data_IF_038164491658
#
_entry.id   IF_038164491658
#
_cell.length_a   1.000
_cell.length_b   1.000
_cell.length_c   1.000
_cell.angle_alpha   90.00
_cell.angle_beta   90.00
_cell.angle_gamma   90.00
#
_symmetry.space_group_name_H-M   'P 1'
#
loop_
_entity.id
_entity.type
_entity.pdbx_description
1 polymer ?
#
# COMPACT_ATOMS: atom_id res chain seq x y z
N UNK A 1 12.42 12.50 61.51
CA UNK A 1 11.80 13.50 61.33
C UNK A 1 10.68 13.59 59.70
N UNK A 2 9.59 13.66 59.84
CA UNK A 2 8.51 13.85 58.71
C UNK A 2 9.24 14.71 57.98
N UNK A 3 8.97 14.91 56.80
CA UNK A 3 8.45 16.87 55.87
C UNK A 3 8.05 15.66 54.39
N UNK A 4 6.40 15.16 54.04
CA UNK A 4 5.90 15.74 52.97
C UNK A 4 6.32 16.69 51.90
N UNK A 5 6.40 16.74 50.52
CA UNK A 5 6.35 17.40 49.73
C UNK A 5 5.57 16.84 48.42
N UNK A 6 4.02 17.29 48.85
CA UNK A 6 3.61 16.84 47.63
C UNK A 6 3.37 17.97 46.40
N UNK A 7 3.30 17.59 45.01
CA UNK A 7 2.74 17.82 44.16
C UNK A 7 2.29 19.27 43.73
N UNK A 8 2.29 19.76 42.66
CA UNK A 8 1.74 19.38 41.32
C UNK A 8 2.29 19.40 40.28
N UNK A 9 2.08 18.16 39.41
CA UNK A 9 1.96 17.92 38.05
C UNK A 9 0.67 18.41 37.10
N UNK A 10 0.59 20.24 36.81
CA UNK A 10 -0.44 20.80 35.70
C UNK A 10 -0.14 19.43 34.34
N UNK A 11 -0.98 18.35 34.53
CA UNK A 11 -1.42 17.44 33.71
C UNK A 11 -2.76 18.31 32.63
N UNK A 12 -1.83 19.09 31.43
CA UNK A 12 -2.89 19.75 30.70
C UNK A 12 -3.80 18.46 29.53
N UNK A 13 -4.90 17.89 30.01
CA UNK A 13 -6.03 17.55 29.04
C UNK A 13 -5.40 17.91 27.50
N UNK A 14 -4.54 17.21 26.41
CA UNK A 14 -4.54 17.57 24.83
C UNK A 14 -6.15 16.86 24.88
N UNK A 15 -6.79 17.67 24.31
CA UNK A 15 -8.15 17.13 23.48
C UNK A 15 -8.07 16.70 21.98
N UNK A 16 -7.05 15.67 22.19
CA UNK A 16 -7.46 15.05 20.82
C UNK A 16 -8.54 15.02 20.29
N UNK A 17 -9.66 15.72 19.31
CA UNK A 17 -10.31 15.41 19.27
C UNK A 17 -10.56 14.36 18.31
N UNK A 18 -10.68 13.20 18.83
CA UNK A 18 -11.34 11.94 18.02
C UNK A 18 -12.15 12.12 17.01
N UNK A 19 -11.87 11.99 15.62
CA UNK A 19 -13.19 11.87 14.43
C UNK A 19 -14.04 10.39 15.00
N UNK A 20 -14.80 10.53 15.72
CA UNK A 20 -15.62 9.08 15.97
C UNK A 20 -16.17 9.59 14.61
N UNK A 21 -15.93 7.89 14.30
CA UNK A 21 -17.14 7.34 12.90
C UNK A 21 -18.25 6.93 13.61
N UNK A 22 -19.27 7.93 13.28
CA UNK A 22 -20.56 8.04 13.20
C UNK A 22 -21.39 6.70 13.01
N UNK A 23 -21.37 5.69 13.85
CA UNK A 23 -22.25 4.37 13.13
C UNK A 23 -22.64 3.59 14.18
N UNK A 24 -24.04 4.23 14.29
CA UNK A 24 -25.16 3.58 15.01
C UNK A 24 -25.32 3.82 16.26
N UNK A 25 -26.65 5.43 16.32
CA UNK A 25 -28.25 4.96 16.61
C UNK A 25 -28.84 5.83 16.27
N UNK A 26 -29.95 5.23 16.28
CA UNK A 26 -31.50 5.68 15.31
C UNK A 26 -32.16 7.14 16.47
N UNK A 27 -31.50 8.19 16.53
CA UNK A 27 -32.47 9.34 16.51
C UNK A 27 -32.11 10.41 15.66
N UNK A 28 -33.08 11.08 14.56
CA UNK A 28 -32.68 12.21 14.22
C UNK A 28 -32.82 12.63 12.50
N UNK A 29 -34.31 12.00 12.04
CA UNK A 29 -34.44 12.46 10.44
C UNK A 29 -34.00 14.12 10.03
N UNK A 30 -33.06 14.65 10.24
CA UNK A 30 -32.68 16.05 10.35
C UNK A 30 -31.24 16.40 9.76
N UNK A 31 -30.37 14.82 10.02
CA UNK A 31 -28.99 15.73 9.63
C UNK A 31 -28.79 14.94 8.41
N UNK A 32 -29.57 13.93 7.67
CA UNK A 32 -29.06 13.59 6.36
C UNK A 32 -29.09 14.43 5.03
N UNK A 33 -30.11 15.49 5.44
CA UNK A 33 -29.97 16.84 4.18
C UNK A 33 -28.83 17.68 4.43
N UNK A 34 -28.51 17.51 5.41
CA UNK A 34 -27.23 18.46 5.26
C UNK A 34 -25.93 18.16 4.98
N UNK A 35 -25.54 16.97 4.67
CA UNK A 35 -24.43 16.10 4.29
C UNK A 35 -24.88 15.88 2.90
N UNK A 36 -26.19 15.53 2.25
CA UNK A 36 -26.20 15.31 0.86
C UNK A 36 -26.66 16.81 0.25
N UNK A 37 -26.59 18.35 1.40
CA UNK A 37 -26.74 19.57 0.93
C UNK A 37 -25.14 20.12 0.39
N UNK A 38 -24.27 19.36 1.17
CA UNK A 38 -23.01 19.49 1.18
C UNK A 38 -21.97 18.59 -0.13
N UNK A 39 -22.64 17.62 -0.15
CA UNK A 39 -22.14 16.84 -1.82
C UNK A 39 -23.04 17.14 -2.62
N UNK A 40 -24.26 17.77 -2.38
CA UNK A 40 -24.58 18.44 -3.89
C UNK A 40 -23.90 19.95 -4.44
N UNK A 41 -23.70 20.23 -3.08
CA UNK A 41 -22.96 21.72 -3.19
C UNK A 41 -21.11 21.94 -3.77
N UNK A 42 -20.43 20.23 -3.19
CA UNK A 42 -19.78 20.42 -4.17
C UNK A 42 -19.64 19.63 -5.70
N UNK A 43 -20.33 19.04 -5.88
CA UNK A 43 -21.37 18.81 -7.14
C UNK A 43 -21.64 20.18 -7.96
N UNK A 44 -22.21 20.96 -7.48
CA UNK A 44 -22.64 22.46 -7.67
C UNK A 44 -21.09 23.24 -7.87
N UNK A 45 -20.12 23.24 -6.98
CA UNK A 45 -18.77 23.84 -7.29
C UNK A 45 -17.80 23.49 -8.57
N UNK A 46 -18.65 22.12 -8.67
CA UNK A 46 -17.21 21.25 -10.03
C UNK A 46 -18.28 21.45 -11.02
N UNK A 47 -19.59 22.01 -11.25
CA UNK A 47 -20.37 21.56 -12.23
C UNK A 47 -20.32 23.20 -12.82
N UNK A 48 -20.39 24.54 -12.10
CA UNK A 48 -19.94 25.73 -12.28
C UNK A 48 -18.61 25.83 -12.86
N UNK A 49 -17.62 25.13 -12.14
CA UNK A 49 -16.35 25.30 -12.88
C UNK A 49 -15.89 24.78 -13.69
N UNK A 50 -16.86 23.70 -14.48
CA UNK A 50 -16.56 23.54 -16.22
C UNK A 50 -18.16 23.72 -16.03
N UNK A 51 -18.21 24.52 -17.23
CA UNK A 51 -19.89 24.57 -17.94
C UNK A 51 -20.25 23.31 -18.84
N UNK A 52 -21.34 23.98 -19.30
CA UNK A 52 -22.46 22.84 -20.05
C UNK A 52 -22.32 22.10 -20.78
N UNK A 53 -21.07 21.66 -21.14
CA UNK A 53 -20.09 20.40 -21.75
C UNK A 53 -20.50 19.08 -20.74
N UNK A 54 -20.02 19.27 -19.37
CA UNK A 54 -19.72 18.23 -18.49
C UNK A 54 -21.51 17.44 -18.12
N UNK A 55 -22.11 18.89 -18.02
CA UNK A 55 -23.53 18.53 -17.27
C UNK A 55 -24.20 17.86 -18.41
N UNK A 56 -23.68 18.47 -20.11
CA UNK A 56 -23.94 17.47 -21.18
C UNK A 56 -23.84 16.53 -21.42
N UNK A 57 -22.49 15.58 -21.19
CA UNK A 57 -21.71 14.47 -20.69
C UNK A 57 -22.60 13.79 -19.96
N UNK A 58 -22.68 14.03 -19.00
CA UNK A 58 -23.89 13.28 -17.80
C UNK A 58 -24.88 13.06 -18.29
N UNK A 59 -25.84 13.64 -18.66
CA UNK A 59 -27.34 13.60 -19.43
C UNK A 59 -27.09 13.13 -21.07
N UNK A 60 -25.83 13.45 -21.64
CA UNK A 60 -26.07 12.99 -22.84
C UNK A 60 -25.45 11.31 -22.88
N UNK A 61 -24.31 11.34 -21.73
CA UNK A 61 -24.44 9.67 -22.08
C UNK A 61 -25.10 8.98 -21.77
N UNK A 62 -26.14 9.68 -20.61
CA UNK A 62 -27.44 8.90 -20.16
C UNK A 62 -28.35 8.41 -21.45
N UNK A 63 -28.38 9.11 -22.10
CA UNK A 63 -29.20 9.03 -23.25
C UNK A 63 -28.78 8.89 -25.10
N UNK A 64 -27.37 8.42 -24.84
CA UNK A 64 -27.00 8.72 -25.80
C UNK A 64 -26.13 6.83 -25.51
N UNK A 65 -25.63 6.76 -24.81
CA UNK A 65 -25.21 5.47 -24.50
C UNK A 65 -26.98 4.60 -24.20
N UNK A 66 -27.73 4.85 -24.01
CA UNK A 66 -29.17 4.13 -24.40
C UNK A 66 -29.24 3.68 -25.61
N UNK A 67 -29.08 4.63 -26.47
CA UNK A 67 -29.08 4.65 -28.17
C UNK A 67 -27.95 3.74 -28.76
N UNK A 68 -26.91 2.77 -28.38
CA UNK A 68 -25.75 2.54 -28.61
C UNK A 68 -26.31 1.39 -27.91
N UNK A 69 -27.46 0.48 -28.98
CA UNK A 69 -27.52 -1.05 -28.70
C UNK A 69 -26.14 -1.60 -29.25
N UNK A 70 -26.25 -2.65 -28.37
CA UNK A 70 -25.26 -3.71 -29.03
C UNK A 70 -24.46 -4.28 -27.68
N UNK A 71 -23.45 -5.07 -28.61
CA UNK A 71 -22.22 -5.97 -27.74
C UNK A 71 -21.37 -4.36 -26.90
N UNK A 72 -21.70 -3.57 -27.59
CA UNK A 72 -20.57 -2.50 -27.08
C UNK A 72 -21.65 -1.66 -25.70
N UNK A 73 -23.08 -1.61 -26.15
CA UNK A 73 -23.44 -0.90 -25.11
C UNK A 73 -23.56 -2.05 -23.86
N UNK A 74 -23.57 -3.43 -23.76
CA UNK A 74 -23.17 -3.99 -22.66
C UNK A 74 -21.86 -3.73 -21.66
N UNK A 75 -20.60 -4.12 -22.61
CA UNK A 75 -19.44 -3.86 -21.87
C UNK A 75 -19.44 -2.24 -21.36
N UNK A 76 -20.01 -0.78 -21.68
CA UNK A 76 -19.48 0.25 -21.01
C UNK A 76 -21.00 0.26 -19.79
N UNK A 77 -21.78 -0.46 -19.68
CA UNK A 77 -23.04 -0.63 -18.76
C UNK A 77 -22.22 -1.54 -17.77
N UNK A 78 -21.63 -2.65 -18.38
CA UNK A 78 -21.09 -3.08 -16.93
C UNK A 78 -19.87 -2.66 -16.37
N UNK A 79 -19.12 -2.11 -17.01
CA UNK A 79 -17.68 -0.90 -16.93
C UNK A 79 -18.56 -0.51 -15.45
N UNK A 80 -19.59 0.16 -15.80
CA UNK A 80 -20.48 1.56 -15.20
C UNK A 80 -20.75 0.52 -14.20
N UNK A 81 -20.98 0.05 -14.02
CA UNK A 81 -21.56 -1.18 -12.79
C UNK A 81 -20.49 -1.47 -11.87
N UNK A 82 -19.45 -1.54 -12.54
CA UNK A 82 -18.33 -2.05 -11.76
C UNK A 82 -17.23 -1.03 -11.29
N UNK A 83 -17.88 0.07 -11.78
CA UNK A 83 -16.24 1.39 -11.47
C UNK A 83 -17.07 1.50 -10.08
N UNK A 84 -17.87 1.57 -9.48
CA UNK A 84 -18.19 2.20 -8.11
C UNK A 84 -17.39 1.21 -7.58
N UNK A 85 -17.57 0.20 -7.53
CA UNK A 85 -17.09 -1.02 -6.49
C UNK A 85 -15.71 -1.66 -6.71
N UNK A 86 -15.11 -1.41 -8.07
CA UNK A 86 -13.89 -1.41 -8.09
C UNK A 86 -12.64 -0.35 -7.70
N UNK A 87 -13.81 0.57 -7.35
CA UNK A 87 -12.97 2.15 -6.68
C UNK A 87 -12.64 1.90 -5.30
N UNK A 88 -14.07 1.47 -4.60
CA UNK A 88 -14.13 1.46 -3.15
C UNK A 88 -13.00 0.51 -2.65
N UNK A 89 -13.22 -0.81 -3.27
CA UNK A 89 -12.26 -2.21 -2.48
C UNK A 89 -10.95 -1.72 -2.87
N UNK A 90 -10.57 -1.07 -4.38
CA UNK A 90 -8.99 -0.81 -4.48
C UNK A 90 -8.98 0.14 -3.72
N UNK A 91 -9.56 1.16 -3.36
CA UNK A 91 -8.69 2.45 -2.01
C UNK A 91 -8.76 1.58 -0.70
N UNK A 92 -9.34 0.72 -0.67
CA UNK A 92 -9.28 0.02 1.11
C UNK A 92 -7.96 -1.12 0.26
N UNK A 93 -8.29 -1.74 -0.63
CA UNK A 93 -6.75 -2.58 -0.99
C UNK A 93 -5.55 -1.89 -0.76
N UNK A 94 -5.52 -0.93 -0.75
CA UNK A 94 -4.34 0.10 -1.26
C UNK A 94 -4.21 0.79 0.05
N UNK A 95 -4.74 1.17 0.92
CA UNK A 95 -4.62 1.42 2.12
C UNK A 95 -4.16 0.06 3.40
N UNK A 96 -4.62 -0.89 2.79
CA UNK A 96 -3.99 -1.94 3.60
C UNK A 96 -2.91 -2.36 3.18
N UNK A 97 -2.79 -2.58 1.88
CA UNK A 97 -1.30 -2.51 1.35
C UNK A 97 -0.33 -2.06 2.03
N UNK A 98 -0.68 -0.33 2.04
CA UNK A 98 0.13 0.42 2.97
C UNK A 98 0.51 -0.25 4.30
N UNK A 99 -0.36 -0.65 5.20
CA UNK A 99 -0.13 -0.86 6.37
C UNK A 99 0.10 -2.25 6.42
N UNK A 100 0.70 -2.60 5.60
CA UNK A 100 1.48 -4.31 5.47
C UNK A 100 3.16 -3.86 4.93
N UNK A 101 3.15 -2.79 3.90
CA UNK A 101 4.59 -2.38 3.32
C UNK A 101 5.36 -1.56 4.61
N UNK A 102 4.50 -0.46 5.56
CA UNK A 102 5.13 -0.58 6.57
C UNK A 102 5.25 -1.38 7.72
N UNK A 103 4.43 -2.41 7.92
CA UNK A 103 4.74 -3.16 8.61
C UNK A 103 5.52 -4.30 8.65
N UNK A 104 6.05 -4.85 7.33
CA UNK A 104 7.08 -5.29 7.00
C UNK A 104 8.60 -4.61 6.70
N UNK A 105 8.40 -3.53 7.13
CA UNK A 105 9.51 -2.23 6.34
C UNK A 105 10.08 -3.27 5.36
N UNK A 106 8.90 -2.54 4.22
CA UNK A 106 9.58 -2.68 3.10
C UNK A 106 10.10 -1.32 2.37
N UNK A 107 10.14 -0.60 3.38
CA UNK A 107 11.03 0.85 3.09
C UNK A 107 12.58 0.42 2.97
N UNK A 108 13.12 1.24 2.06
CA UNK A 108 14.86 1.21 2.28
C UNK A 108 15.24 1.67 3.32
N UNK A 109 16.43 1.00 3.91
CA UNK A 109 16.90 1.36 5.07
C UNK A 109 17.74 2.51 4.74
N UNK A 110 17.95 3.44 6.35
CA UNK A 110 18.51 4.56 6.24
C UNK A 110 19.74 4.37 6.18
N UNK A 111 20.51 5.30 5.47
CA UNK A 111 21.81 5.27 4.77
C UNK A 111 23.14 4.65 6.23
N UNK A 112 22.53 5.28 7.51
CA UNK A 112 23.52 4.79 8.80
C UNK A 112 23.31 3.22 8.75
N UNK A 113 22.03 2.41 8.86
CA UNK A 113 21.82 1.37 9.03
C UNK A 113 22.81 0.55 7.90
N UNK A 114 22.73 0.64 6.64
CA UNK A 114 23.29 0.45 5.55
C UNK A 114 24.84 0.63 5.40
N UNK A 115 25.35 1.58 6.23
CA UNK A 115 26.82 1.91 6.61
C UNK A 115 27.34 0.72 7.67
N UNK A 116 26.66 0.77 8.55
CA UNK A 116 27.12 0.12 9.65
C UNK A 116 26.71 -1.34 9.36
N UNK A 117 25.86 -1.69 8.47
CA UNK A 117 25.64 -3.42 8.43
C UNK A 117 26.78 -3.65 7.53
N UNK A 118 27.40 -2.92 6.49
CA UNK A 118 28.36 -2.80 5.29
C UNK A 118 29.53 -2.81 6.64
N UNK A 119 30.32 -1.86 7.05
CA UNK A 119 31.34 -1.89 7.75
C UNK A 119 31.61 -3.56 8.79
N UNK A 120 30.29 -3.57 9.39
CA UNK A 120 30.23 -5.08 9.72
C UNK A 120 30.81 -6.29 9.42
N UNK A 121 30.19 -6.64 7.61
CA UNK A 121 30.27 -7.49 7.06
C UNK A 121 31.44 -7.21 6.44
N UNK A 122 31.91 -6.23 6.18
CA UNK A 122 33.32 -6.06 5.75
C UNK A 122 34.92 -6.30 6.72
N UNK A 123 34.16 -5.87 7.71
CA UNK A 123 35.76 -6.70 8.97
C UNK A 123 35.21 -7.54 9.35
N UNK A 124 34.32 -8.33 9.34
CA UNK A 124 34.11 -10.16 9.56
C UNK A 124 35.02 -10.95 8.13
N UNK A 125 34.67 -9.82 6.73
CA UNK A 125 35.51 -10.51 5.77
C UNK A 125 36.90 -10.36 5.89
N UNK A 126 37.46 -9.29 6.52
CA UNK A 126 38.84 -8.83 6.28
C UNK A 126 39.83 -9.55 8.09
N UNK A 127 38.94 -9.68 8.75
CA UNK A 127 39.28 -10.19 10.25
C UNK A 127 39.67 -12.07 9.83
N UNK A 128 39.24 -12.74 8.86
CA UNK A 128 39.84 -14.07 8.71
C UNK A 128 38.76 -14.75 9.60
N UNK A 129 37.59 -14.65 9.54
CA UNK A 129 36.62 -15.15 10.65
C UNK A 129 36.14 -15.86 9.73
N UNK A 130 36.20 -16.24 8.46
CA UNK A 130 36.20 -17.52 7.45
C UNK A 130 37.12 -18.33 7.75
N UNK A 131 37.18 -19.36 8.53
CA UNK A 131 38.00 -19.97 8.94
C UNK A 131 37.17 -21.20 8.67
N UNK A 132 37.77 -21.79 7.87
CA UNK A 132 36.91 -23.32 7.41
C UNK A 132 36.84 -23.86 8.66
N UNK A 133 37.10 -24.39 9.86
CA UNK A 133 37.20 -24.85 10.94
C UNK A 133 36.03 -24.44 11.32
N UNK A 134 35.68 -22.91 10.97
CA UNK A 134 35.01 -22.14 12.13
C UNK A 134 33.94 -22.58 11.41
N UNK A 135 33.68 -22.38 9.86
CA UNK A 135 32.49 -22.59 9.59
C UNK A 135 31.89 -24.19 9.32
N UNK A 136 32.76 -25.37 9.61
CA UNK A 136 32.18 -26.55 9.42
C UNK A 136 31.81 -26.23 11.72
N UNK A 137 32.04 -26.08 12.20
CA UNK A 137 31.71 -25.73 13.51
C UNK A 137 30.25 -24.87 13.46
N UNK A 138 29.91 -24.10 12.97
CA UNK A 138 28.88 -23.42 12.55
C UNK A 138 27.85 -24.10 11.83
N UNK A 139 28.05 -24.63 11.00
CA UNK A 139 27.11 -25.73 10.09
C UNK A 139 26.53 -26.83 10.75
N UNK A 140 27.47 -27.26 11.44
CA UNK A 140 27.45 -28.94 12.30
C UNK A 140 26.47 -28.21 13.69
N UNK A 141 26.45 -27.05 14.14
CA UNK A 141 25.63 -26.50 15.26
C UNK A 141 24.51 -25.40 14.84
N UNK A 142 23.96 -25.87 13.41
CA UNK A 142 23.02 -25.43 13.12
C UNK A 142 21.97 -26.00 13.23
N UNK A 143 21.06 -25.78 13.93
CA UNK A 143 19.66 -26.60 13.67
C UNK A 143 18.68 -26.60 12.52
N UNK A 144 17.88 -27.37 12.41
CA UNK A 144 17.08 -27.66 11.35
C UNK A 144 15.91 -26.15 11.03
N UNK A 145 15.61 -25.41 12.33
CA UNK A 145 14.48 -24.27 12.37
C UNK A 145 15.58 -23.37 11.49
N UNK A 146 16.96 -23.34 12.24
CA UNK A 146 17.74 -22.02 11.17
C UNK A 146 18.18 -22.38 9.90
N UNK A 147 18.40 -23.88 9.54
CA UNK A 147 18.71 -23.93 7.91
C UNK A 147 17.23 -23.59 7.21
N UNK A 148 15.92 -24.03 7.57
CA UNK A 148 14.97 -23.35 6.88
C UNK A 148 14.30 -21.95 6.78
N UNK A 149 14.85 -20.97 8.10
CA UNK A 149 15.00 -19.76 8.01
C UNK A 149 15.33 -19.54 6.72
N UNK A 150 17.01 -19.28 6.86
CA UNK A 150 17.80 -19.44 6.16
C UNK A 150 17.70 -19.52 4.34
N UNK A 151 17.68 -21.20 4.61
CA UNK A 151 16.99 -21.15 3.00
C UNK A 151 15.71 -20.56 2.88
N UNK A 152 14.15 -19.98 3.57
CA UNK A 152 13.40 -18.72 2.99
C UNK A 152 13.70 -17.56 2.84
N UNK A 153 14.80 -17.22 3.69
CA UNK A 153 15.65 -15.81 3.10
C UNK A 153 16.17 -15.85 2.15
N UNK A 154 17.03 -16.70 1.94
CA UNK A 154 17.71 -16.76 0.50
C UNK A 154 16.79 -16.82 -0.87
N UNK A 155 16.05 -18.28 -0.50
CA UNK A 155 14.73 -18.10 -1.72
C UNK A 155 14.20 -16.32 -2.07
N UNK A 156 14.13 -15.80 -0.74
CA UNK A 156 13.11 -14.08 -0.81
C UNK A 156 14.21 -13.27 -1.35
N UNK A 157 15.68 -13.28 -1.15
CA UNK A 157 16.65 -12.53 -2.04
C UNK A 157 16.72 -12.77 -3.35
N UNK A 158 16.85 -14.23 -3.69
CA UNK A 158 16.44 -14.49 -4.82
C UNK A 158 15.19 -14.00 -6.29
N UNK A 159 13.97 -14.23 -5.08
CA UNK A 159 12.87 -13.18 -5.90
C UNK A 159 13.10 -12.16 -5.83
N UNK A 160 13.17 -11.15 -4.82
CA UNK A 160 13.15 -10.23 -5.51
C UNK A 160 14.95 -9.25 -6.27
N UNK A 161 15.61 -10.30 -6.64
CA UNK A 161 16.60 -10.27 -8.02
C UNK A 161 16.11 -10.60 -9.13
N UNK A 162 14.89 -11.58 -9.19
CA UNK A 162 14.12 -11.58 -10.27
C UNK A 162 13.55 -10.29 -10.87
N UNK A 163 12.80 -9.98 -9.68
CA UNK A 163 11.60 -8.98 -9.54
C UNK A 163 12.50 -7.92 -9.99
N UNK A 164 13.81 -7.41 -9.52
CA UNK A 164 14.56 -6.40 -10.11
C UNK A 164 14.75 -6.80 -11.32
N UNK A 165 15.09 -7.22 -12.09
CA UNK A 165 15.63 -7.76 -13.16
C UNK A 165 14.22 -7.64 -14.38
N UNK A 166 12.60 -7.99 -13.81
CA UNK A 166 11.28 -7.90 -14.56
C UNK A 166 11.35 -6.28 -14.58
N UNK A 167 12.02 -5.41 -13.52
CA UNK A 167 11.60 -4.15 -13.43
C UNK A 167 12.69 -2.91 -14.73
N UNK A 168 13.99 -4.18 -14.45
CA UNK A 168 14.85 -3.36 -15.06
C UNK A 168 15.11 -3.76 -16.62
N UNK A 169 14.35 -4.76 -17.02
CA UNK A 169 14.26 -5.17 -18.61
C UNK A 169 12.94 -4.70 -18.77
N UNK A 170 11.91 -4.00 -18.26
CA UNK A 170 10.84 -3.76 -18.61
C UNK A 170 9.56 -5.12 -19.22
N UNK A 171 10.15 -6.49 -18.68
CA UNK A 171 9.39 -7.55 -19.30
C UNK A 171 9.09 -8.18 -18.27
N UNK A 172 7.72 -8.93 -18.31
CA UNK A 172 7.03 -9.63 -17.52
C UNK A 172 7.13 -11.10 -17.97
N UNK A 173 7.45 -11.67 -19.04
CA UNK A 173 7.34 -13.12 -19.84
C UNK A 173 8.84 -12.64 -20.93
N UNK A 174 9.53 -13.47 -21.09
CA UNK A 174 10.64 -13.73 -21.09
C UNK A 174 11.17 -12.96 -23.03
N UNK A 175 11.88 -13.00 -23.11
CA UNK A 175 12.78 -12.57 -24.87
C UNK A 175 11.40 -13.22 -25.62
N UNK A 176 10.71 -12.92 -25.98
CA UNK A 176 10.80 -13.46 -27.88
C UNK A 176 11.77 -13.81 -28.23
N UNK A 177 12.58 -15.05 -28.64
CA UNK A 177 13.60 -14.98 -29.48
C UNK A 177 13.31 -14.70 -31.08
N UNK A 178 14.13 -14.29 -32.09
CA UNK A 178 14.35 -14.16 -33.19
C UNK A 178 14.21 -15.42 -33.80
N UNK A 179 13.27 -15.69 -34.72
CA UNK A 179 13.13 -16.96 -35.70
C UNK A 179 14.39 -16.84 -36.30
N UNK A 180 15.59 -17.61 -36.05
CA UNK A 180 16.74 -17.75 -36.68
C UNK A 180 15.91 -18.56 -37.82
N UNK A 181 15.46 -18.12 -38.90
CA UNK A 181 15.73 -18.32 -40.34
C UNK A 181 16.89 -18.95 -40.82
N UNK A 182 17.03 -20.47 -40.31
CA UNK A 182 18.40 -21.27 -41.19
C UNK A 182 17.90 -21.42 -42.45
#
# INVERSE_FOLDING_TARGET
MSSSLARPMLRAPMRIAGRRFESSSSSSSSTTATAASKAQQGLSKVTSAAGPAIAGAARGVGNALSKIGGRTGRLINFVQAQTPFVTYYGKVGLELSKLVFHGQKMAPPSLTTFQTTYQNLWSRIQSRSISPQNIIQQVRGLGTPQLVAGSVILAECLGFFTVGEIIGRFKLVGYHGEVAHH
#
